data_IF_801678482287
#
_entry.id   IF_801678482287
#
_cell.length_a   1.000
_cell.length_b   1.000
_cell.length_c   1.000
_cell.angle_alpha   90.00
_cell.angle_beta   90.00
_cell.angle_gamma   90.00
#
_symmetry.space_group_name_H-M   'P 1'
#
loop_
_entity.id
_entity.type
_entity.pdbx_description
1 polymer ?
#
# COMPACT_ATOMS: atom_id res chain seq x y z
N UNK A 1 -96.71 -19.68 5.64
CA UNK A 1 -96.52 -18.54 5.14
C UNK A 1 -97.36 -17.50 6.06
N UNK A 2 -96.78 -15.56 6.00
CA UNK A 2 -95.71 -15.89 5.84
C UNK A 2 -95.23 -14.81 6.94
N UNK A 3 -94.25 -14.17 6.75
CA UNK A 3 -93.61 -13.00 7.59
C UNK A 3 -92.05 -12.67 7.02
N UNK A 4 -92.35 -11.91 5.89
CA UNK A 4 -90.78 -11.41 5.51
C UNK A 4 -90.28 -10.09 6.89
N UNK A 5 -89.12 -10.11 6.88
CA UNK A 5 -88.78 -8.74 7.33
C UNK A 5 -87.24 -8.42 7.33
N UNK A 6 -86.47 -7.24 6.57
CA UNK A 6 -85.26 -7.22 6.71
C UNK A 6 -84.55 -6.06 7.68
N UNK A 7 -83.41 -6.51 7.95
CA UNK A 7 -82.40 -5.41 8.09
C UNK A 7 -81.11 -5.48 9.08
N UNK A 8 -79.97 -4.99 8.08
CA UNK A 8 -78.33 -4.60 8.71
C UNK A 8 -78.16 -5.30 9.93
N UNK A 9 -76.72 -5.94 9.43
CA UNK A 9 -75.30 -5.64 10.00
C UNK A 9 -74.18 -5.25 9.19
N UNK A 10 -73.94 -4.10 9.11
CA UNK A 10 -72.50 -3.85 8.57
C UNK A 10 -71.57 -4.02 9.27
N UNK A 11 -70.38 -5.02 9.00
CA UNK A 11 -69.50 -5.44 9.23
C UNK A 11 -68.09 -4.96 8.76
N UNK A 12 -67.24 -4.23 9.03
CA UNK A 12 -66.32 -3.79 8.52
C UNK A 12 -65.14 -4.48 8.10
N UNK A 13 -64.42 -4.89 7.18
CA UNK A 13 -63.12 -6.03 7.38
C UNK A 13 -62.11 -5.75 6.62
N UNK A 14 -61.61 -4.64 7.48
CA UNK A 14 -60.27 -4.10 7.58
C UNK A 14 -59.47 -5.27 6.31
N UNK A 15 -59.26 -3.90 5.39
CA UNK A 15 -57.87 -4.49 4.42
C UNK A 15 -56.53 -5.18 4.73
N UNK A 16 -56.27 -5.93 4.97
CA UNK A 16 -54.48 -6.29 5.17
C UNK A 16 -53.76 -5.89 4.50
N UNK A 17 -53.58 -4.56 4.04
CA UNK A 17 -52.30 -4.38 2.98
C UNK A 17 -50.88 -5.00 3.36
N UNK A 18 -51.17 -6.17 2.65
CA UNK A 18 -50.24 -6.81 2.48
C UNK A 18 -48.76 -6.76 1.26
N UNK A 19 -48.12 -5.69 2.07
CA UNK A 19 -46.44 -5.20 1.81
C UNK A 19 -45.94 -6.33 1.32
N UNK A 20 -45.80 -7.10 -0.15
CA UNK A 20 -44.70 -8.16 -0.22
C UNK A 20 -43.25 -6.85 -0.09
N UNK A 21 -42.50 -7.09 0.42
CA UNK A 21 -41.19 -6.38 0.72
C UNK A 21 -40.59 -7.63 -0.74
N UNK A 22 -40.65 -6.79 -2.22
CA UNK A 22 -39.71 -7.82 -2.83
C UNK A 22 -37.97 -7.14 -2.34
N UNK A 23 -37.11 -7.82 -1.65
CA UNK A 23 -36.08 -7.81 -1.72
C UNK A 23 -34.89 -7.36 -2.93
N UNK A 24 -34.82 -6.47 -3.27
CA UNK A 24 -33.61 -6.13 -4.01
C UNK A 24 -32.29 -6.27 -3.34
N UNK A 25 -31.69 -6.87 -3.07
CA UNK A 25 -29.94 -7.47 -2.38
C UNK A 25 -29.60 -7.00 -4.07
N UNK A 26 -29.01 -5.35 -3.63
CA UNK A 26 -27.74 -5.13 -4.59
C UNK A 26 -26.71 -5.79 -4.37
N UNK A 27 -26.44 -6.81 -5.00
CA UNK A 27 -25.07 -7.16 -4.29
C UNK A 27 -23.92 -5.80 -5.16
N UNK A 28 -23.59 -5.33 -3.98
CA UNK A 28 -22.23 -4.64 -4.24
C UNK A 28 -20.83 -5.15 -4.85
N UNK A 29 -21.12 -5.72 -5.62
CA UNK A 29 -19.68 -6.39 -6.42
C UNK A 29 -18.66 -5.54 -6.58
N UNK A 30 -18.14 -4.86 -4.70
CA UNK A 30 -16.70 -3.95 -4.79
C UNK A 30 -16.10 -4.78 -5.27
N UNK A 31 -15.50 -4.62 -6.59
CA UNK A 31 -13.95 -5.45 -6.84
C UNK A 31 -13.38 -5.04 -5.76
N UNK A 32 -12.86 -6.75 -5.58
CA UNK A 32 -11.91 -6.44 -3.81
C UNK A 32 -10.76 -5.81 -5.14
N UNK A 33 -9.86 -4.64 -4.69
CA UNK A 33 -8.86 -4.34 -5.25
C UNK A 33 -8.05 -5.64 -4.94
N UNK A 34 -7.62 -6.19 -6.15
CA UNK A 34 -6.48 -7.26 -5.82
C UNK A 34 -5.19 -6.34 -5.79
N UNK A 35 -4.49 -6.40 -4.76
CA UNK A 35 -3.43 -5.93 -4.29
C UNK A 35 -2.58 -6.67 -5.91
N UNK A 36 -2.69 -5.91 -6.82
CA UNK A 36 -1.94 -5.83 -8.11
C UNK A 36 -0.52 -5.91 -7.22
N UNK A 37 -0.01 -7.18 -7.09
CA UNK A 37 1.60 -7.77 -7.43
C UNK A 37 2.23 -7.55 -8.72
N UNK A 38 2.85 -6.17 -8.85
CA UNK A 38 3.60 -5.69 -9.89
C UNK A 38 4.38 -6.93 -10.45
N UNK A 39 3.34 -7.14 -11.48
CA UNK A 39 4.48 -8.90 -11.88
C UNK A 39 5.20 -8.66 -12.76
N UNK A 40 6.74 -8.22 -12.17
CA UNK A 40 7.43 -7.61 -13.15
C UNK A 40 7.95 -9.50 -13.47
N UNK A 41 7.46 -10.02 -14.22
CA UNK A 41 7.58 -11.08 -14.79
C UNK A 41 8.89 -12.15 -14.75
N UNK A 42 9.31 -12.74 -14.50
CA UNK A 42 10.88 -13.90 -14.29
C UNK A 42 10.83 -14.50 -13.12
N UNK A 43 12.15 -15.31 -13.26
CA UNK A 43 12.18 -15.75 -11.72
C UNK A 43 12.34 -15.23 -10.51
N UNK A 44 11.60 -14.80 -9.74
CA UNK A 44 11.81 -14.21 -8.57
C UNK A 44 11.83 -15.21 -7.43
N UNK A 45 12.62 -14.63 -6.16
CA UNK A 45 12.93 -15.64 -4.67
C UNK A 45 11.54 -14.57 -3.85
N UNK A 46 11.44 -15.41 -3.43
CA UNK A 46 10.01 -14.37 -2.58
C UNK A 46 10.16 -14.99 -0.77
N UNK A 47 9.94 -14.29 0.17
CA UNK A 47 10.08 -14.21 1.53
C UNK A 47 9.31 -13.05 2.17
N UNK A 48 8.96 -13.92 3.34
CA UNK A 48 7.98 -13.11 4.20
C UNK A 48 8.26 -12.75 5.75
N UNK A 49 8.14 -11.70 6.32
CA UNK A 49 8.27 -10.98 7.33
C UNK A 49 7.39 -10.86 7.99
N UNK A 50 6.74 -11.31 9.38
CA UNK A 50 4.92 -10.56 10.20
C UNK A 50 4.24 -10.41 8.61
N UNK A 51 3.97 -8.60 8.83
CA UNK A 51 2.82 -8.70 7.55
C UNK A 51 3.35 -8.65 6.39
N UNK A 52 4.81 -8.71 6.33
CA UNK A 52 5.37 -8.14 5.19
C UNK A 52 5.82 -9.05 4.26
N UNK A 53 5.56 -9.18 2.98
CA UNK A 53 6.20 -9.97 1.54
C UNK A 53 7.00 -9.18 0.73
N UNK A 54 8.47 -9.96 0.90
CA UNK A 54 9.53 -9.61 0.13
C UNK A 54 9.46 -10.37 -0.90
N UNK A 55 9.83 -9.80 -2.35
CA UNK A 55 10.45 -10.42 -3.62
C UNK A 55 11.47 -9.96 -4.12
N UNK A 56 12.39 -10.89 -4.99
CA UNK A 56 13.89 -10.24 -5.26
C UNK A 56 13.78 -10.74 -6.47
N UNK A 57 13.26 -9.95 -7.77
CA UNK A 57 13.53 -10.41 -9.42
C UNK A 57 15.12 -10.18 -9.44
N UNK A 58 16.12 -11.09 -9.82
CA UNK A 58 17.49 -11.06 -10.49
C UNK A 58 17.06 -10.57 -11.74
N UNK A 59 16.41 -11.08 -12.97
CA UNK A 59 16.54 -10.72 -13.74
C UNK A 59 16.01 -9.38 -14.42
N UNK A 60 15.32 -8.51 -13.66
CA UNK A 60 15.22 -7.10 -13.77
C UNK A 60 15.74 -6.28 -12.71
N UNK A 61 16.44 -6.84 -12.21
CA UNK A 61 17.23 -6.05 -10.92
C UNK A 61 16.43 -4.81 -10.23
N UNK A 62 15.35 -5.81 -9.80
CA UNK A 62 14.40 -5.10 -8.93
C UNK A 62 14.19 -6.04 -7.68
N UNK A 63 13.81 -5.38 -6.43
CA UNK A 63 13.24 -5.97 -5.64
C UNK A 63 11.97 -5.35 -4.75
N UNK A 64 10.94 -6.01 -4.62
CA UNK A 64 9.41 -5.35 -3.97
C UNK A 64 9.44 -5.78 -2.28
N UNK A 65 9.14 -4.97 -1.69
CA UNK A 65 8.44 -5.00 -0.63
C UNK A 65 6.88 -4.64 -0.22
N UNK A 66 6.12 -5.79 0.15
CA UNK A 66 4.50 -5.06 0.87
C UNK A 66 4.43 -5.11 1.63
N UNK A 67 3.82 -4.28 2.45
CA UNK A 67 3.54 -4.17 3.95
C UNK A 67 1.57 -4.39 3.67
N UNK A 68 1.09 -5.56 4.33
CA UNK A 68 0.01 -5.87 4.27
C UNK A 68 -0.81 -5.22 5.44
N UNK A 69 -1.14 -4.08 6.18
CA UNK A 69 -1.36 -3.53 7.44
C UNK A 69 -2.80 -3.04 6.96
N UNK A 70 -3.60 -3.49 6.49
CA UNK A 70 -4.98 -2.48 6.76
C UNK A 70 -5.12 -1.32 5.54
N UNK A 71 -5.34 -0.32 6.65
CA UNK A 71 -5.40 1.10 5.68
C UNK A 71 -3.84 1.67 5.79
N UNK A 72 -2.93 0.82 6.28
CA UNK A 72 -1.63 1.19 6.57
C UNK A 72 -0.50 1.02 5.57
N UNK A 73 -1.90 -0.37 5.15
CA UNK A 73 -0.57 -0.67 3.82
C UNK A 73 0.23 0.08 2.83
N UNK A 74 1.05 -0.85 2.49
CA UNK A 74 2.14 0.28 1.50
C UNK A 74 3.11 -0.77 0.69
N UNK A 75 3.36 -0.63 -0.52
CA UNK A 75 4.35 -1.21 -1.20
C UNK A 75 5.78 -0.08 -1.67
N UNK A 76 6.76 -1.39 -1.69
CA UNK A 76 8.30 -0.65 -1.89
C UNK A 76 8.26 -1.17 -3.38
N UNK A 77 9.78 -0.40 -4.32
CA UNK A 77 9.91 -0.72 -5.11
C UNK A 77 10.84 -0.27 -5.27
N UNK A 78 12.32 -0.96 -5.48
CA UNK A 78 13.78 -1.25 -5.47
C UNK A 78 14.40 -1.10 -7.08
N UNK A 79 14.63 -0.20 -7.71
CA UNK A 79 14.84 -0.62 -8.97
C UNK A 79 16.55 -0.32 -9.31
N UNK A 80 17.59 -1.38 -8.88
CA UNK A 80 19.00 -1.24 -9.08
C UNK A 80 19.32 -0.82 -10.16
N UNK A 81 18.81 -0.57 -11.51
CA UNK A 81 18.86 0.07 -12.87
C UNK A 81 18.85 1.36 -12.74
N UNK A 82 18.07 2.12 -12.45
CA UNK A 82 17.91 3.65 -11.94
C UNK A 82 18.64 4.02 -10.37
N UNK A 83 18.94 2.92 -9.57
CA UNK A 83 19.30 3.74 -8.37
C UNK A 83 18.53 4.24 -7.42
N UNK A 84 17.34 4.29 -7.85
CA UNK A 84 15.69 4.95 -7.50
C UNK A 84 15.10 3.63 -6.27
N UNK A 85 14.16 3.98 -5.13
CA UNK A 85 13.57 3.12 -4.95
C UNK A 85 12.24 4.34 -4.46
N UNK A 86 10.73 3.52 -4.95
CA UNK A 86 9.77 4.16 -4.31
C UNK A 86 8.76 3.27 -3.36
N UNK A 87 7.75 4.16 -2.91
CA UNK A 87 7.21 3.68 -1.81
C UNK A 87 5.84 4.31 -1.89
N UNK A 88 4.64 3.38 -2.59
CA UNK A 88 3.38 3.98 -3.05
C UNK A 88 2.56 3.58 -1.53
N UNK A 89 2.01 4.45 -1.06
CA UNK A 89 1.13 4.55 0.35
C UNK A 89 -0.56 4.72 -0.15
N UNK A 90 -1.07 3.30 0.07
CA UNK A 90 -2.40 2.75 -0.14
C UNK A 90 -3.56 3.80 0.17
N UNK A 91 -3.54 4.23 1.65
CA UNK A 91 -4.48 4.82 2.21
C UNK A 91 -4.60 6.10 1.65
N UNK A 92 -3.20 6.68 1.35
CA UNK A 92 -2.35 8.43 0.76
C UNK A 92 -2.68 8.58 -0.10
N UNK A 93 -2.66 7.41 -1.19
CA UNK A 93 -2.77 7.39 -2.62
C UNK A 93 -1.95 8.65 -3.24
N UNK A 94 -0.51 8.20 -2.41
CA UNK A 94 0.84 8.88 -2.75
C UNK A 94 1.78 7.93 -3.53
N UNK A 95 2.47 8.41 -3.72
CA UNK A 95 3.81 7.25 -4.36
C UNK A 95 5.26 8.24 -4.43
N UNK A 96 6.29 7.89 -3.46
CA UNK A 96 7.19 8.95 -3.12
C UNK A 96 8.43 8.21 -3.47
N UNK A 97 9.20 8.91 -4.50
CA UNK A 97 10.69 8.47 -5.22
C UNK A 97 11.29 9.06 -4.39
N UNK A 98 12.51 8.26 -4.59
CA UNK A 98 14.21 8.81 -3.79
C UNK A 98 15.54 7.82 -4.46
N UNK A 99 16.37 8.36 -4.82
CA UNK A 99 17.49 7.90 -4.73
C UNK A 99 18.05 6.82 -3.61
N UNK A 100 18.72 5.49 -4.17
CA UNK A 100 18.62 4.54 -3.11
C UNK A 100 20.34 4.98 -2.49
N UNK A 101 20.43 5.30 -1.14
CA UNK A 101 21.77 5.17 -0.83
C UNK A 101 22.57 3.90 -0.24
N UNK A 102 23.69 3.26 -1.96
CA UNK A 102 23.84 2.24 -1.67
C UNK A 102 25.03 1.86 -0.17
N UNK A 103 25.37 2.99 0.49
CA UNK A 103 25.89 2.60 2.04
C UNK A 103 24.92 2.37 3.05
N UNK A 104 23.75 2.17 3.03
CA UNK A 104 22.93 1.77 4.30
C UNK A 104 22.05 1.01 3.29
N UNK A 105 21.42 0.98 2.01
CA UNK A 105 20.52 -0.09 1.46
C UNK A 105 20.94 -1.18 0.73
N UNK A 106 19.97 -2.49 1.16
CA UNK A 106 20.82 -3.75 1.07
C UNK A 106 21.28 -3.81 -0.45
N UNK A 107 22.33 -4.61 -1.72
CA UNK A 107 22.23 -4.86 -2.35
C UNK A 107 21.17 -5.93 -2.61
N UNK A 108 20.69 -5.91 -4.19
CA UNK A 108 19.87 -6.71 -4.48
C UNK A 108 20.72 -8.42 -3.92
N UNK A 109 21.84 -8.94 -4.40
CA UNK A 109 22.57 -9.99 -3.75
C UNK A 109 22.25 -10.15 -2.32
N UNK A 110 22.42 -9.23 -1.83
CA UNK A 110 22.24 -9.54 -0.38
C UNK A 110 20.45 -9.80 0.00
N UNK A 111 19.70 -9.49 -0.41
CA UNK A 111 18.07 -9.33 -0.11
C UNK A 111 18.14 -10.91 -0.43
N UNK A 112 18.39 -11.00 -1.76
CA UNK A 112 18.38 -12.61 -2.67
C UNK A 112 18.64 -13.71 -1.81
N UNK A 113 19.95 -13.34 -1.01
CA UNK A 113 20.68 -14.42 -0.06
C UNK A 113 19.68 -13.92 1.05
N UNK A 114 19.33 -13.40 2.05
CA UNK A 114 18.02 -13.12 2.75
C UNK A 114 16.62 -13.95 2.52
N UNK A 115 16.34 -14.01 1.54
CA UNK A 115 15.19 -14.28 1.08
C UNK A 115 15.66 -16.04 1.41
N UNK A 116 16.54 -16.54 0.34
CA UNK A 116 16.88 -17.38 0.09
C UNK A 116 16.78 -18.61 1.46
N UNK A 117 17.82 -17.63 2.27
CA UNK A 117 17.91 -18.35 3.71
C UNK A 117 17.03 -18.46 4.82
N UNK A 118 16.24 -17.66 4.13
CA UNK A 118 14.75 -17.59 4.97
C UNK A 118 14.93 -16.10 6.61
N UNK A 119 16.00 -16.19 6.03
CA UNK A 119 16.64 -14.80 7.33
C UNK A 119 15.27 -13.64 7.50
N UNK A 120 14.65 -13.56 7.09
CA UNK A 120 13.77 -12.32 7.41
C UNK A 120 12.55 -12.61 7.82
N UNK A 121 12.34 -14.52 8.28
CA UNK A 121 11.19 -14.81 8.83
C UNK A 121 11.99 -15.49 10.43
N UNK A 122 10.45 -15.05 11.20
CA UNK A 122 11.33 -14.68 12.56
C UNK A 122 10.81 -13.26 13.38
N UNK A 123 11.22 -13.87 15.13
CA UNK A 123 11.68 -12.21 15.74
C UNK A 123 12.69 -11.62 15.10
N UNK A 124 12.82 -9.96 14.91
CA UNK A 124 13.74 -9.20 14.31
C UNK A 124 15.06 -9.61 14.92
N UNK A 125 16.38 -9.53 14.30
CA UNK A 125 17.35 -9.95 14.72
C UNK A 125 17.62 -9.24 16.08
N UNK A 126 18.59 -10.12 16.77
CA UNK A 126 19.37 -9.79 18.42
C UNK A 126 20.64 -8.63 18.03
N UNK A 127 20.31 -8.12 17.09
CA UNK A 127 21.21 -7.16 16.22
C UNK A 127 21.27 -5.90 17.30
N UNK A 128 22.25 -5.26 16.59
CA UNK A 128 21.00 -3.60 16.44
C UNK A 128 20.40 -2.77 15.77
N UNK A 129 19.99 -1.95 16.33
CA UNK A 129 18.71 -1.24 15.62
C UNK A 129 18.82 -1.04 13.97
N UNK A 130 18.30 -1.33 13.08
CA UNK A 130 17.92 -0.58 11.96
C UNK A 130 18.56 0.41 11.29
N UNK A 131 19.08 0.33 10.28
CA UNK A 131 19.49 1.90 9.97
C UNK A 131 18.60 2.85 9.93
N UNK A 132 18.62 3.69 10.21
CA UNK A 132 17.13 4.81 9.47
C UNK A 132 17.89 5.86 8.51
N UNK A 133 17.50 5.62 7.74
CA UNK A 133 17.37 6.77 6.26
C UNK A 133 15.78 8.07 6.40
N UNK A 134 16.22 9.14 6.63
CA UNK A 134 14.95 10.60 6.23
C UNK A 134 15.46 10.91 4.69
N UNK A 135 14.06 11.57 4.43
CA UNK A 135 13.97 11.64 3.37
C UNK A 135 12.94 13.30 3.44
N UNK A 136 13.23 14.04 2.91
CA UNK A 136 12.40 15.32 2.91
C UNK A 136 11.70 15.05 1.44
N UNK A 137 10.42 15.12 0.98
CA UNK A 137 9.41 15.49 -0.34
C UNK A 137 9.34 16.39 -0.48
N UNK A 138 9.68 16.54 -1.51
CA UNK A 138 9.27 17.84 -3.09
C UNK A 138 7.90 18.17 -3.10
N UNK A 139 7.02 19.06 -2.59
CA UNK A 139 6.04 19.40 -2.89
C UNK A 139 5.57 19.21 -4.62
N UNK A 140 6.52 19.77 -4.99
CA UNK A 140 6.21 19.61 -6.92
C UNK A 140 5.77 18.11 -7.40
N UNK A 141 4.76 17.83 -8.10
CA UNK A 141 4.53 16.22 -8.29
C UNK A 141 5.36 16.23 -9.72
N UNK A 142 5.94 14.74 -9.97
CA UNK A 142 6.44 14.29 -10.76
C UNK A 142 5.92 14.25 -12.42
N UNK A 143 6.20 15.22 -13.26
CA UNK A 143 5.24 15.44 -14.63
C UNK A 143 5.33 14.65 -15.62
N UNK A 144 6.76 13.83 -15.46
CA UNK A 144 7.02 12.81 -16.40
C UNK A 144 7.06 11.11 -15.70
N UNK A 145 6.67 10.76 -15.42
CA UNK A 145 7.03 9.01 -14.85
C UNK A 145 7.71 8.43 -15.81
N UNK A 146 8.31 8.51 -16.78
CA UNK A 146 8.96 7.54 -17.62
C UNK A 146 10.28 8.19 -17.41
N UNK A 147 10.78 9.08 -16.99
CA UNK A 147 12.12 9.59 -16.07
C UNK A 147 12.53 8.59 -15.31
N UNK A 148 11.32 7.86 -14.41
CA UNK A 148 12.08 7.00 -12.85
C UNK A 148 12.45 5.79 -13.60
N UNK A 149 11.98 5.07 -14.66
CA UNK A 149 12.15 3.96 -15.43
C UNK A 149 11.00 3.21 -15.24
N UNK A 150 11.09 2.16 -16.03
CA UNK A 150 9.40 1.65 -16.05
C UNK A 150 8.74 0.99 -14.96
N UNK A 151 9.92 0.13 -13.83
CA UNK A 151 9.34 -0.24 -13.01
C UNK A 151 8.55 0.50 -11.97
N UNK A 152 9.36 1.87 -11.72
CA UNK A 152 8.65 2.71 -10.87
C UNK A 152 7.72 3.03 -11.96
N UNK A 153 7.43 3.59 -12.80
CA UNK A 153 6.68 4.34 -13.85
C UNK A 153 5.41 3.23 -13.49
N UNK A 154 5.26 2.27 -13.53
CA UNK A 154 4.13 0.89 -13.85
C UNK A 154 3.51 1.26 -12.30
N UNK A 155 4.74 1.04 -11.37
CA UNK A 155 3.91 1.04 -9.37
C UNK A 155 2.84 2.34 -9.44
N UNK A 156 3.63 3.68 -10.17
CA UNK A 156 3.34 5.05 -9.57
C UNK A 156 2.20 5.03 -10.11
N UNK A 157 1.88 4.78 -11.44
CA UNK A 157 0.83 4.83 -12.96
C UNK A 157 -0.67 5.66 -12.07
N UNK A 158 -0.86 6.59 -12.21
CA UNK A 158 -2.41 7.46 -11.82
C UNK A 158 -2.57 7.72 -10.61
N UNK A 159 -1.18 7.67 -9.81
CA UNK A 159 -1.06 7.89 -8.68
C UNK A 159 0.09 9.42 -8.64
N UNK A 160 -0.68 10.40 -8.01
CA UNK A 160 0.61 11.58 -7.48
C UNK A 160 1.72 11.41 -6.74
N UNK A 161 3.00 11.70 -7.54
CA UNK A 161 4.07 10.97 -7.05
C UNK A 161 5.00 11.88 -7.27
N UNK A 162 5.67 12.26 -6.17
CA UNK A 162 6.37 13.62 -5.38
C UNK A 162 7.91 12.80 -5.37
N UNK A 163 9.24 13.18 -6.06
CA UNK A 163 10.88 13.67 -5.69
C UNK A 163 10.77 13.57 -3.86
N UNK A 164 12.11 12.90 -3.68
CA UNK A 164 12.36 12.97 -2.10
C UNK A 164 13.67 12.91 -1.97
N UNK A 165 14.11 13.61 -0.90
CA UNK A 165 16.00 13.91 -1.22
C UNK A 165 15.91 13.29 0.21
N UNK A 166 17.28 12.48 0.06
CA UNK A 166 17.70 12.60 1.51
C UNK A 166 18.16 13.76 2.54
N UNK A 167 17.88 13.73 3.97
CA UNK A 167 18.30 14.24 5.25
C UNK A 167 19.76 13.83 5.37
N UNK A 168 20.98 14.69 5.59
CA UNK A 168 22.31 14.44 5.87
C UNK A 168 22.82 15.27 7.20
N UNK A 169 23.05 14.41 8.30
CA UNK A 169 23.75 15.18 9.30
C UNK A 169 22.58 16.12 10.10
N UNK A 170 23.07 16.88 10.38
CA UNK A 170 22.70 18.15 10.95
C UNK A 170 21.47 19.04 10.25
N UNK A 171 20.90 18.51 9.02
CA UNK A 171 19.88 18.82 8.81
C UNK A 171 18.38 17.70 9.46
N UNK A 172 18.80 16.96 9.97
CA UNK A 172 18.06 15.60 11.10
C UNK A 172 17.11 16.50 12.54
N UNK A 173 17.90 17.79 12.29
CA UNK A 173 17.06 18.61 13.74
C UNK A 173 16.14 20.06 13.62
N UNK A 174 16.72 19.98 12.22
CA UNK A 174 15.45 21.06 11.50
C UNK A 174 14.02 20.25 10.81
N UNK A 175 13.86 19.03 10.30
CA UNK A 175 12.49 18.80 9.97
C UNK A 175 11.42 18.85 10.71
N UNK A 176 11.14 19.72 10.76
CA UNK A 176 9.41 20.03 11.47
C UNK A 176 8.53 20.03 10.17
N UNK A 177 8.41 19.24 10.48
CA UNK A 177 7.18 18.07 9.57
C UNK A 177 6.29 17.05 10.18
N UNK A 178 5.11 16.59 9.45
CA UNK A 178 4.51 15.21 9.19
C UNK A 178 5.77 14.19 8.53
N UNK A 179 5.93 13.19 8.89
CA UNK A 179 6.67 12.09 8.64
C UNK A 179 5.80 10.90 8.27
N UNK A 180 6.24 9.95 7.37
CA UNK A 180 5.39 8.71 7.58
C UNK A 180 6.68 7.92 7.19
N UNK A 181 6.76 6.82 8.04
CA UNK A 181 8.02 5.70 8.87
C UNK A 181 7.46 4.36 8.50
N UNK A 182 8.33 3.96 7.77
CA UNK A 182 8.13 2.48 6.68
C UNK A 182 9.34 1.70 7.37
N UNK A 183 9.05 0.84 8.44
CA UNK A 183 10.36 -0.47 8.83
C UNK A 183 9.96 -1.74 7.94
N UNK A 184 11.21 -1.83 7.45
CA UNK A 184 11.37 -2.33 5.88
C UNK A 184 12.17 -3.42 6.64
N UNK A 185 11.55 -5.20 6.36
CA UNK A 185 12.15 -5.91 7.17
C UNK A 185 12.97 -6.25 8.37
N UNK A 186 12.93 -5.45 9.12
CA UNK A 186 13.55 -5.38 9.98
C UNK A 186 14.84 -4.86 9.88
N UNK A 187 15.28 -4.28 8.81
CA UNK A 187 16.64 -4.11 8.41
C UNK A 187 17.00 -2.46 8.28
N UNK A 188 16.07 -2.31 7.35
CA UNK A 188 15.81 -0.96 7.67
C UNK A 188 14.60 0.58 8.06
N UNK A 189 14.81 1.49 8.54
CA UNK A 189 14.04 1.66 8.86
C UNK A 189 14.00 3.48 7.92
N UNK A 190 12.89 3.45 6.87
CA UNK A 190 12.71 4.77 6.28
C UNK A 190 11.77 5.92 6.55
N UNK A 191 11.86 7.10 6.46
CA UNK A 191 10.89 7.66 7.43
C UNK A 191 10.99 9.31 5.82
N UNK A 192 9.81 9.35 5.22
CA UNK A 192 9.49 10.46 4.63
C UNK A 192 8.60 11.49 5.35
N UNK A 193 9.63 12.64 5.42
CA UNK A 193 8.83 14.07 5.82
C UNK A 193 8.53 15.02 5.06
N UNK A 194 7.33 15.77 5.21
CA UNK A 194 6.90 16.77 4.41
C UNK A 194 6.14 17.65 5.40
N UNK A 195 6.29 19.43 5.47
CA UNK A 195 5.93 19.96 5.64
C UNK A 195 4.87 20.38 5.26
N UNK A 196 4.33 20.18 3.87
CA UNK A 196 3.17 21.24 2.84
C UNK A 196 2.53 19.14 2.07
N UNK A 197 2.80 18.20 2.35
CA UNK A 197 2.71 16.49 1.85
C UNK A 197 2.12 16.22 3.35
N UNK A 198 0.10 16.00 2.83
CA UNK A 198 -0.41 15.36 4.40
C UNK A 198 0.56 13.77 4.30
N UNK A 199 0.17 13.13 5.19
CA UNK A 199 0.46 11.68 5.53
C UNK A 199 -0.67 10.95 6.05
#
# INVERSE_FOLDING_TARGET
MPASSSIHCSGEAKMKLTIVFAGLLGVFLTPALASSEINIGGNSNSGASGQQSVSVNNEHNVANVDNNNGWDSWNALWDYNTDLAAIRLFGKKKCIVHRMNKNVMPSLQTLDTLVKEKKLQGKGPEGPPPKGLMYSVNPEEVKDLNKLGKPIANMCRGIPTYMAEEIEGASLFFTSGKCFSADILWILNISYCSSTVEY
#
